data_IF_574074865251
#
_entry.id   IF_574074865251
#
_cell.length_a   1.000
_cell.length_b   1.000
_cell.length_c   1.000
_cell.angle_alpha   90.00
_cell.angle_beta   90.00
_cell.angle_gamma   90.00
#
_symmetry.space_group_name_H-M   'P 1'
#
loop_
_entity.id
_entity.type
_entity.pdbx_description
1 polymer ?
#
# COMPACT_ATOMS: atom_id res chain seq x y z
N UNK A 1 15.83 -1.38 -18.73
CA UNK A 1 15.83 -2.40 -17.56
C UNK A 1 15.88 -1.78 -16.04
N UNK A 2 17.40 -1.82 -16.48
CA UNK A 2 17.90 -1.57 -14.65
C UNK A 2 17.87 -0.43 -14.26
N UNK A 3 17.74 1.08 -15.20
CA UNK A 3 17.78 2.25 -14.42
C UNK A 3 15.82 2.23 -14.57
N UNK A 4 14.95 1.83 -15.14
CA UNK A 4 13.67 2.01 -14.59
C UNK A 4 13.40 1.03 -13.31
N UNK A 5 14.03 -0.30 -12.70
CA UNK A 5 14.50 -0.23 -11.52
C UNK A 5 14.91 -0.11 -10.42
N UNK A 6 15.57 0.96 -10.46
CA UNK A 6 16.46 1.87 -9.57
C UNK A 6 15.26 3.17 -9.47
N UNK A 7 14.96 3.46 -10.26
CA UNK A 7 13.70 4.54 -10.16
C UNK A 7 12.89 3.83 -9.86
N UNK A 8 11.81 2.99 -9.45
CA UNK A 8 10.83 1.91 -9.60
C UNK A 8 11.56 1.72 -7.40
N UNK A 9 12.35 1.62 -7.20
CA UNK A 9 12.97 1.03 -6.10
C UNK A 9 12.84 2.32 -5.09
N UNK A 10 13.26 3.76 -6.10
CA UNK A 10 13.11 5.05 -5.17
C UNK A 10 12.06 5.41 -5.35
N UNK A 11 11.07 5.11 -6.00
CA UNK A 11 9.62 5.67 -5.84
C UNK A 11 9.03 4.69 -4.91
N UNK A 12 8.96 3.38 -4.89
CA UNK A 12 8.64 3.05 -3.51
C UNK A 12 9.20 3.21 -2.23
N UNK A 13 10.33 3.85 -1.84
CA UNK A 13 10.87 4.34 -0.39
C UNK A 13 10.52 5.50 -0.22
N UNK A 14 9.90 6.56 -1.36
CA UNK A 14 9.29 8.06 -1.43
C UNK A 14 7.65 7.62 -1.56
N UNK A 15 6.74 6.80 -1.49
CA UNK A 15 5.47 6.14 -1.72
C UNK A 15 5.68 5.73 -0.03
N UNK A 16 6.34 5.23 0.28
CA UNK A 16 6.70 4.49 1.63
C UNK A 16 6.83 6.12 2.61
N UNK A 17 7.52 7.06 1.93
CA UNK A 17 7.22 8.12 2.45
C UNK A 17 5.93 9.05 2.84
N UNK A 18 5.05 8.56 1.43
CA UNK A 18 3.77 9.63 1.60
C UNK A 18 2.53 8.30 2.26
N UNK A 19 3.22 6.94 2.36
CA UNK A 19 2.06 6.54 3.42
C UNK A 19 2.46 6.39 4.63
N UNK A 20 3.50 6.63 4.73
CA UNK A 20 4.18 7.27 6.21
C UNK A 20 2.93 8.35 6.93
N UNK A 21 2.65 9.53 5.96
CA UNK A 21 2.02 10.53 6.18
C UNK A 21 0.83 9.90 6.79
N UNK A 22 0.10 9.00 6.68
CA UNK A 22 -1.03 8.00 7.28
C UNK A 22 -0.96 7.59 8.31
N UNK A 23 0.36 7.79 8.80
CA UNK A 23 0.56 6.54 10.00
C UNK A 23 1.01 7.41 11.19
N UNK A 24 1.87 8.57 10.68
CA UNK A 24 2.18 9.85 11.19
C UNK A 24 1.78 10.86 11.90
N UNK A 25 0.24 10.83 12.02
CA UNK A 25 -0.57 11.45 12.52
C UNK A 25 -0.58 10.10 14.41
N UNK A 26 0.72 10.33 14.62
CA UNK A 26 0.76 9.67 15.84
C UNK A 26 -0.07 9.49 16.93
N UNK A 27 -0.98 10.13 17.04
CA UNK A 27 -2.18 10.13 18.22
C UNK A 27 -2.92 9.26 18.06
N UNK A 28 -3.38 8.95 16.61
CA UNK A 28 -4.57 8.08 16.53
C UNK A 28 -4.26 6.67 15.55
N UNK A 29 -3.01 6.49 15.21
CA UNK A 29 -2.72 4.93 14.56
C UNK A 29 -3.01 4.22 15.76
N UNK A 30 -3.44 3.03 15.82
CA UNK A 30 -2.78 1.39 16.57
C UNK A 30 -1.38 1.10 16.42
N UNK A 31 -0.80 1.09 18.02
CA UNK A 31 0.67 0.77 17.81
C UNK A 31 0.68 -1.15 17.70
N UNK A 32 -0.25 -1.54 16.82
CA UNK A 32 -0.15 -2.99 16.35
C UNK A 32 0.25 -2.58 14.95
N UNK A 33 0.04 -1.46 14.16
CA UNK A 33 0.23 -0.67 12.52
C UNK A 33 1.30 -0.74 12.87
N UNK A 34 1.49 0.38 14.08
CA UNK A 34 3.31 0.74 13.89
C UNK A 34 3.99 -0.29 14.25
N UNK A 35 3.52 -1.61 15.35
CA UNK A 35 4.62 -2.31 15.50
C UNK A 35 4.75 -3.29 13.80
N UNK A 36 3.63 -3.40 13.45
CA UNK A 36 3.69 -4.36 11.90
C UNK A 36 4.92 -3.47 10.85
N UNK A 37 4.87 -1.96 10.64
CA UNK A 37 5.53 -1.54 9.73
C UNK A 37 6.70 -1.96 10.04
N UNK A 38 7.52 -1.54 11.53
CA UNK A 38 8.64 -1.99 11.85
C UNK A 38 9.05 -3.51 11.21
N UNK A 39 8.15 -4.69 11.77
CA UNK A 39 8.62 -5.71 11.17
C UNK A 39 8.58 -5.91 9.63
N UNK A 40 7.71 -5.39 8.42
CA UNK A 40 8.12 -5.29 7.44
C UNK A 40 9.04 -4.75 6.91
N UNK A 41 9.86 -3.52 7.70
CA UNK A 41 11.16 -2.77 7.28
C UNK A 41 12.03 -3.55 7.77
N UNK A 42 12.15 -4.59 8.75
CA UNK A 42 13.04 -5.51 9.75
C UNK A 42 13.24 -6.82 8.24
N UNK A 43 12.28 -7.09 7.38
CA UNK A 43 12.11 -8.20 6.49
C UNK A 43 11.64 -9.16 7.22
N UNK A 44 10.83 -9.06 8.69
CA UNK A 44 10.20 -9.94 9.56
C UNK A 44 8.71 -10.24 8.65
N UNK A 45 8.82 -10.85 7.50
CA UNK A 45 7.90 -11.52 6.78
C UNK A 45 6.03 -12.05 7.67
N UNK A 46 7.01 -13.30 8.12
CA UNK A 46 5.68 -14.00 9.05
C UNK A 46 5.37 -13.50 10.26
N UNK A 47 5.96 -12.54 10.85
CA UNK A 47 5.65 -12.01 12.00
C UNK A 47 4.75 -10.61 11.80
N UNK A 48 5.21 -9.98 11.22
CA UNK A 48 4.25 -8.89 10.58
C UNK A 48 2.97 -9.13 9.92
N UNK A 49 3.35 -10.58 9.28
CA UNK A 49 2.18 -11.21 8.94
C UNK A 49 1.03 -11.64 9.52
N UNK A 50 1.18 -12.33 10.77
CA UNK A 50 0.48 -12.51 11.52
C UNK A 50 -0.23 -11.54 12.52
N UNK A 51 0.81 -10.43 12.73
CA UNK A 51 0.22 -9.15 13.22
C UNK A 51 -0.93 -8.72 12.70
N UNK A 52 -1.02 -8.47 11.40
CA UNK A 52 -1.59 -7.50 10.26
C UNK A 52 -2.87 -8.48 10.58
N UNK A 53 -2.91 -10.07 10.71
CA UNK A 53 -4.16 -10.92 10.54
C UNK A 53 -4.88 -10.84 11.87
N UNK A 54 -3.57 -10.57 13.20
CA UNK A 54 -4.65 -10.23 14.39
C UNK A 54 -5.72 -9.26 14.39
N UNK A 55 -4.73 -8.06 13.63
CA UNK A 55 -4.99 -6.90 13.92
C UNK A 55 -6.70 -6.43 12.93
N UNK A 56 -6.81 -7.29 12.12
CA UNK A 56 -8.18 -7.19 11.03
C UNK A 56 -8.95 -8.21 11.34
N UNK A 57 -8.88 -9.14 11.92
CA UNK A 57 -10.01 -9.33 13.08
C UNK A 57 -10.19 -8.84 14.30
N UNK A 58 -10.05 -7.60 14.59
CA UNK A 58 -10.70 -6.86 15.76
C UNK A 58 -11.92 -6.77 15.20
N UNK A 59 -13.07 -6.78 16.30
CA UNK A 59 -13.99 -5.88 15.57
C UNK A 59 -14.02 -4.12 16.40
N UNK A 60 -15.11 -3.52 15.34
CA UNK A 60 -14.52 -2.33 15.72
C UNK A 60 -13.75 -1.01 15.07
N UNK A 61 -13.06 -1.79 14.43
CA UNK A 61 -11.73 -1.21 13.40
C UNK A 61 -12.55 -0.25 12.56
N UNK A 62 -11.69 1.04 12.92
CA UNK A 62 -12.06 2.66 12.31
C UNK A 62 -12.04 2.38 10.85
N UNK A 63 -12.69 3.14 9.22
CA UNK A 63 -12.18 2.72 8.31
C UNK A 63 -10.42 3.16 8.22
N UNK A 64 -10.13 4.08 9.19
CA UNK A 64 -8.91 4.56 8.69
C UNK A 64 -7.93 3.53 9.04
N UNK A 65 -8.62 2.46 10.09
CA UNK A 65 -7.51 1.63 10.77
C UNK A 65 -7.30 0.33 9.33
N UNK A 66 -8.64 0.02 8.59
CA UNK A 66 -9.00 -1.06 7.76
C UNK A 66 -7.73 -0.75 6.67
N UNK A 67 -8.08 1.20 6.45
CA UNK A 67 -7.17 1.49 5.13
C UNK A 67 -5.55 1.40 5.20
N UNK A 68 -5.28 1.76 6.52
CA UNK A 68 -3.72 1.63 7.34
C UNK A 68 -2.94 0.49 7.11
N UNK A 69 -4.60 -0.83 7.73
CA UNK A 69 -3.71 -2.14 7.82
C UNK A 69 -3.21 -2.79 5.98
N UNK A 70 -4.27 -2.37 4.97
CA UNK A 70 -4.26 -2.70 3.54
C UNK A 70 -3.15 -1.97 3.27
N UNK A 71 -2.71 -0.45 3.56
CA UNK A 71 -1.50 -0.45 3.10
C UNK A 71 -0.15 -1.17 3.55
N UNK A 72 -0.14 -1.35 4.88
CA UNK A 72 0.90 -2.40 5.22
C UNK A 72 0.73 -3.77 5.19
N UNK A 73 -0.56 -4.21 4.38
CA UNK A 73 -0.04 -5.35 3.83
C UNK A 73 -0.08 -5.57 1.88
N UNK A 74 -0.44 -4.49 1.73
CA UNK A 74 0.34 -4.30 0.19
C UNK A 74 1.87 -4.56 0.13
N UNK A 75 2.37 -3.46 1.02
CA UNK A 75 3.68 -3.31 1.04
C UNK A 75 4.58 -4.65 1.37
N UNK A 76 3.95 -5.78 2.19
CA UNK A 76 4.38 -6.85 2.54
C UNK A 76 4.00 -7.92 1.17
N UNK A 77 3.00 -7.74 0.76
CA UNK A 77 2.83 -8.89 -0.39
C UNK A 77 3.95 -8.58 -1.54
N UNK A 78 3.96 -6.92 -1.99
CA UNK A 78 4.80 -6.13 -2.78
C UNK A 78 6.16 -6.90 -2.64
N UNK A 79 7.17 -6.93 -1.39
CA UNK A 79 7.63 -7.35 -1.33
C UNK A 79 8.04 -9.16 -1.46
N UNK A 80 7.16 -9.53 -1.03
CA UNK A 80 7.07 -11.16 -1.54
C UNK A 80 6.96 -11.36 -2.87
N UNK A 81 6.63 -10.20 -3.92
CA UNK A 81 6.54 -10.72 -5.51
C UNK A 81 5.12 -11.31 -5.77
N UNK A 82 3.94 -10.81 -4.39
CA UNK A 82 2.41 -11.50 -5.05
C UNK A 82 2.29 -10.34 -5.58
N UNK A 83 2.24 -9.74 -6.87
CA UNK A 83 1.44 -8.55 -7.22
C UNK A 83 0.27 -8.81 -7.89
N UNK A 84 -0.03 -10.02 -7.80
CA UNK A 84 -1.82 -9.76 -8.14
C UNK A 84 -2.54 -9.39 -7.13
N UNK A 85 -2.04 -9.79 -6.16
CA UNK A 85 -2.71 -9.89 -4.89
C UNK A 85 -2.48 -8.16 -4.87
N UNK A 86 -1.36 -7.81 -4.34
CA UNK A 86 -1.41 -6.28 -4.39
C UNK A 86 -2.05 -5.76 -5.69
N UNK A 87 -2.52 -6.00 -6.93
CA UNK A 87 -3.29 -5.56 -7.73
C UNK A 87 -4.47 -4.90 -7.18
N UNK A 88 -5.28 -6.79 -6.55
CA UNK A 88 -6.41 -6.63 -6.24
C UNK A 88 -7.01 -6.05 -4.97
N UNK A 89 -5.96 -5.86 -3.74
CA UNK A 89 -5.96 -4.98 -2.28
C UNK A 89 -5.67 -3.41 -2.78
N UNK A 90 -5.21 -3.51 -3.30
CA UNK A 90 -4.75 -1.70 -3.59
C UNK A 90 -6.01 -1.49 -4.19
N UNK A 91 -6.76 -1.85 -5.31
CA UNK A 91 -8.07 -1.44 -5.85
C UNK A 91 -9.09 -1.42 -4.46
N UNK A 92 -9.17 -2.72 -3.59
CA UNK A 92 -10.00 -2.67 -2.45
C UNK A 92 -9.81 -0.95 -1.81
N UNK A 93 -8.31 -0.61 -1.50
CA UNK A 93 -7.87 -0.30 -0.88
C UNK A 93 -8.22 1.70 -1.34
N UNK A 94 -7.91 1.41 -2.57
CA UNK A 94 -8.52 2.59 -3.48
C UNK A 94 -10.11 3.11 -3.53
N UNK A 95 -11.00 1.84 -2.98
CA UNK A 95 -12.53 2.41 -3.22
C UNK A 95 -12.83 2.90 -1.21
N UNK A 96 -11.93 2.23 -0.77
CA UNK A 96 -12.21 2.60 0.82
C UNK A 96 -12.06 4.13 1.19
N UNK A 97 -10.50 4.10 0.35
CA UNK A 97 -10.27 5.70 0.93
C UNK A 97 -10.82 6.67 -0.14
N UNK A 98 -11.46 6.42 -0.78
CA UNK A 98 -12.70 7.77 -1.31
C UNK A 98 -13.69 7.76 -0.03
N UNK A 99 -14.00 6.77 0.74
CA UNK A 99 -14.69 6.96 1.67
C UNK A 99 -14.19 7.75 3.10
N UNK A 100 -12.80 7.99 2.90
CA UNK A 100 -12.28 9.12 4.09
C UNK A 100 -12.14 10.24 3.39
N UNK A 101 -12.65 10.68 2.01
CA UNK A 101 -12.07 11.88 1.41
C UNK A 101 -10.89 12.09 0.75
N UNK A 102 -10.30 11.27 0.93
CA UNK A 102 -8.52 11.25 0.88
C UNK A 102 -8.05 10.86 -0.72
N UNK A 103 -8.01 12.25 -1.60
CA UNK A 103 -7.54 11.42 -2.74
C UNK A 103 -6.14 11.21 -3.12
N UNK A 104 -5.10 11.93 -2.03
CA UNK A 104 -3.76 11.38 -1.84
C UNK A 104 -3.48 9.91 -1.94
N UNK A 105 -4.43 8.99 -0.88
CA UNK A 105 -4.53 8.16 -0.85
C UNK A 105 -4.92 6.93 -1.90
N UNK A 106 -5.84 7.43 -2.75
CA UNK A 106 -6.41 6.91 -3.57
C UNK A 106 -5.13 6.81 -4.57
N UNK A 107 -4.31 8.00 -4.87
CA UNK A 107 -3.47 8.21 -5.69
C UNK A 107 -2.34 7.09 -5.45
N UNK A 108 -2.01 6.91 -4.57
CA UNK A 108 -1.00 6.04 -4.35
C UNK A 108 -1.29 4.56 -4.50
N UNK A 109 -2.68 4.31 -3.95
CA UNK A 109 -3.30 3.19 -4.47
C UNK A 109 -2.93 2.92 -5.91
N UNK A 110 -3.07 3.49 -6.95
CA UNK A 110 -2.92 3.67 -8.52
C UNK A 110 -0.78 3.45 -8.62
N UNK A 111 -0.42 4.28 -8.24
CA UNK A 111 0.84 4.14 -7.99
C UNK A 111 1.30 2.57 -7.52
N UNK A 112 1.10 2.09 -7.18
CA UNK A 112 1.05 0.28 -6.21
C UNK A 112 0.49 -0.16 -7.38
N UNK A 113 -0.99 -0.13 -7.68
CA UNK A 113 -1.12 -0.61 -9.07
C UNK A 113 0.04 -0.73 -10.32
N UNK A 114 -0.17 0.42 -10.67
CA UNK A 114 0.79 0.86 -11.78
C UNK A 114 2.42 0.04 -11.58
N UNK A 115 2.60 0.20 -10.82
CA UNK A 115 3.99 -1.01 -10.13
C UNK A 115 3.76 -2.67 -10.31
N UNK A 116 3.06 -2.80 -9.55
CA UNK A 116 3.01 -4.30 -9.71
C UNK A 116 2.37 -4.41 -11.17
N UNK A 117 1.47 -3.97 -11.96
CA UNK A 117 1.53 -4.47 -13.44
C UNK A 117 2.82 -4.59 -14.01
N UNK A 118 3.56 -3.39 -14.37
CA UNK A 118 5.20 -3.72 -14.82
C UNK A 118 6.04 -5.07 -14.05
N UNK A 119 5.47 -4.97 -13.01
CA UNK A 119 5.98 -6.21 -12.42
C UNK A 119 5.57 -7.71 -12.84
N UNK A 120 4.60 -7.62 -12.64
CA UNK A 120 3.39 -8.54 -12.98
C UNK A 120 3.77 -9.08 -14.80
N UNK A 121 4.10 -8.33 -15.33
CA UNK A 121 4.50 -8.24 -16.97
C UNK A 121 3.14 -7.85 -17.96
N UNK A 122 2.42 -7.09 -17.08
CA UNK A 122 1.29 -6.43 -18.09
C UNK A 122 1.46 -4.48 -18.13
N UNK A 123 2.39 -4.27 -18.94
CA UNK A 123 2.96 -2.77 -18.73
C UNK A 123 1.82 -1.99 -20.02
N UNK A 124 1.39 -3.01 -20.82
CA UNK A 124 -0.11 -2.28 -21.42
C UNK A 124 -0.61 -1.50 -21.00
N UNK A 125 -1.41 -2.20 -19.32
CA UNK A 125 -2.13 -1.65 -18.65
C UNK A 125 -1.86 -0.43 -17.58
N UNK A 126 -0.51 -0.22 -17.64
CA UNK A 126 -0.23 0.71 -16.87
C UNK A 126 -0.95 2.30 -17.06
N UNK A 127 -0.72 2.73 -18.49
CA UNK A 127 -1.48 4.23 -19.02
C UNK A 127 -2.66 4.13 -18.41
N UNK A 128 -3.86 3.39 -18.69
CA UNK A 128 -5.09 3.45 -17.70
C UNK A 128 -4.66 3.90 -16.55
N UNK A 129 -3.95 2.82 -15.68
CA UNK A 129 -3.77 3.47 -14.51
C UNK A 129 -3.42 4.68 -13.85
N UNK A 130 -2.71 4.93 -14.41
CA UNK A 130 -2.16 6.33 -14.64
C UNK A 130 -2.66 7.38 -15.02
N UNK A 131 -3.65 7.15 -15.84
CA UNK A 131 -4.74 8.78 -16.52
C UNK A 131 -6.02 8.15 -15.35
N UNK A 132 -6.59 7.13 -14.68
CA UNK A 132 -6.86 7.13 -13.38
C UNK A 132 -6.27 8.17 -11.87
N UNK A 133 -5.04 8.12 -12.11
CA UNK A 133 -4.35 8.38 -11.32
C UNK A 133 -4.64 10.17 -11.05
N UNK A 134 -4.45 10.63 -12.43
CA UNK A 134 -4.11 11.67 -13.16
C UNK A 134 -5.27 12.49 -12.67
N UNK A 135 -6.92 12.11 -12.63
CA UNK A 135 -8.00 12.51 -12.30
C UNK A 135 -8.35 12.37 -11.00
N UNK A 136 -7.79 12.19 -10.07
CA UNK A 136 -7.74 12.60 -8.95
C UNK A 136 -7.10 13.44 -8.43
N UNK A 137 -6.48 14.27 -9.08
CA UNK A 137 -5.16 15.31 -8.87
C UNK A 137 -5.75 16.98 -9.30
#
# INVERSE_FOLDING_TARGET
LAYCILYLRNSIRDLIFSMSEIISRKEDTPEELTLAKKLIDDAKVNEAHELLNNFERKEGLTLQDKVSSHVLRIDLLFQQGRYKEVLKLAKETHDLSLGLGKNLLSVDCFILMAESLVWYGEPDKVLDIVIQAEELL
#
